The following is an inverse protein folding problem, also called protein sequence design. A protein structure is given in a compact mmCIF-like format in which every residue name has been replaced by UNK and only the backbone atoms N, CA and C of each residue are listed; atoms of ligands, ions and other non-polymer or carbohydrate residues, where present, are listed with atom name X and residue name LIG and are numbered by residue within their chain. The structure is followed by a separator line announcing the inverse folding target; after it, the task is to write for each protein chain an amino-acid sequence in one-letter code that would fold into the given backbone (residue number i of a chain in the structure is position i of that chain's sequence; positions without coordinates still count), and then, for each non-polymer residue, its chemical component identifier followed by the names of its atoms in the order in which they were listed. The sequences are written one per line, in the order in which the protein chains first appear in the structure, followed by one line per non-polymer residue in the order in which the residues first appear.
data_IF_089285441353
#
_entry.id   IF_089285441353
#
_cell.length_a   1.000
_cell.length_b   1.000
_cell.length_c   1.000
_cell.angle_alpha   90.00
_cell.angle_beta   90.00
_cell.angle_gamma   90.00
#
_symmetry.space_group_name_H-M   'P 1'
#
loop_
_entity.id
_entity.type
_entity.pdbx_description
1 polymer ?
#
# COMPACT_ATOMS: atom_id res chain seq x y z
N UNK A 1 2.87 -0.89 26.66
CA UNK A 1 3.29 -2.31 25.62
C UNK A 1 2.13 -1.90 24.74
N UNK A 2 2.55 -2.51 23.59
CA UNK A 2 1.40 -2.59 22.43
C UNK A 2 0.36 -3.33 22.52
N UNK A 3 -0.65 -3.24 22.18
CA UNK A 3 -2.04 -4.13 22.13
C UNK A 3 -1.75 -4.54 20.84
N UNK A 4 -2.34 -6.16 21.18
CA UNK A 4 -2.72 -6.84 19.68
C UNK A 4 -4.79 -6.99 19.45
N UNK A 5 -4.74 -6.85 18.73
CA UNK A 5 -6.51 -6.96 18.43
C UNK A 5 -6.50 -7.89 17.40
N UNK A 6 -8.01 -8.41 18.04
CA UNK A 6 -8.24 -9.60 17.19
C UNK A 6 -8.48 -9.25 15.77
N UNK A 7 -9.36 -7.90 15.53
CA UNK A 7 -9.57 -7.55 14.33
C UNK A 7 -9.38 -5.96 13.95
N UNK A 8 -9.61 -5.43 12.90
CA UNK A 8 -10.12 -3.42 12.97
C UNK A 8 -11.59 -3.40 13.44
N UNK A 9 -11.11 -3.00 14.64
CA UNK A 9 -12.33 -2.11 15.06
C UNK A 9 -12.64 -0.71 14.80
N UNK A 10 -13.76 -0.40 15.38
CA UNK A 10 -14.07 1.41 14.64
C UNK A 10 -13.31 2.40 15.57
N UNK A 11 -12.80 1.91 16.05
CA UNK A 11 -11.24 2.75 16.99
C UNK A 11 -10.35 3.21 16.08
N UNK A 12 -9.75 1.54 15.69
CA UNK A 12 -8.62 1.26 14.73
C UNK A 12 -8.62 1.77 13.35
N UNK A 13 -10.22 1.58 13.11
CA UNK A 13 -10.48 2.03 11.42
C UNK A 13 -10.88 3.60 11.41
N UNK A 14 -11.62 4.60 12.56
CA UNK A 14 -11.31 5.71 12.14
C UNK A 14 -9.83 5.99 12.39
N UNK A 15 -8.86 5.54 13.43
CA UNK A 15 -7.42 6.18 13.48
C UNK A 15 -6.73 6.07 11.86
N UNK A 16 -7.26 4.53 11.61
CA UNK A 16 -6.46 4.59 9.71
C UNK A 16 -7.05 5.69 8.87
N UNK A 17 -8.31 5.89 9.40
CA UNK A 17 -9.29 6.80 7.86
C UNK A 17 -8.76 8.26 7.85
N UNK A 18 -7.72 8.67 9.69
CA UNK A 18 -7.27 10.18 10.19
C UNK A 18 -5.44 10.30 9.40
N UNK A 19 -5.46 9.39 8.97
CA UNK A 19 -4.21 8.96 8.53
C UNK A 19 -4.10 9.35 7.04
N UNK A 20 -3.31 10.46 6.75
CA UNK A 20 -2.57 10.87 4.72
C UNK A 20 -1.65 10.12 4.52
N UNK A 21 -0.98 9.42 4.75
CA UNK A 21 -0.09 8.42 4.77
C UNK A 21 0.61 7.42 5.04
N UNK A 22 0.49 6.14 4.78
CA UNK A 22 0.43 4.90 5.23
C UNK A 22 1.92 3.77 4.55
N UNK A 23 2.89 3.15 5.26
CA UNK A 23 4.01 3.36 4.41
C UNK A 23 3.41 1.34 4.27
N UNK A 24 4.10 1.11 3.29
CA UNK A 24 4.10 -0.62 2.76
C UNK A 24 5.70 -1.30 3.09
N UNK A 25 5.68 -2.35 3.81
CA UNK A 25 7.37 -2.91 4.09
C UNK A 25 6.52 -4.35 3.10
N UNK A 26 7.16 -4.73 2.36
CA UNK A 26 7.81 -6.09 2.10
C UNK A 26 9.15 -6.46 1.97
N UNK A 27 9.68 -8.33 1.83
CA UNK A 27 10.38 -8.51 1.64
C UNK A 27 10.29 -9.40 0.65
N UNK A 28 11.98 -10.18 0.24
CA UNK A 28 11.92 -11.31 -0.91
C UNK A 28 12.76 -12.54 0.36
N UNK A 29 12.00 -13.54 -0.54
CA UNK A 29 12.56 -14.87 0.61
C UNK A 29 14.13 -15.18 1.00
N UNK A 30 15.01 -14.43 -0.18
CA UNK A 30 16.28 -14.60 -0.26
C UNK A 30 16.75 -13.26 0.73
N UNK A 31 17.90 -13.70 1.88
CA UNK A 31 18.51 -13.65 2.49
C UNK A 31 19.33 -12.13 2.52
N UNK A 32 20.14 -12.37 1.37
CA UNK A 32 20.79 -11.29 0.67
C UNK A 32 20.21 -10.04 -0.30
N UNK A 33 18.63 -10.42 -0.87
CA UNK A 33 17.56 -9.52 -1.15
C UNK A 33 17.21 -8.32 -0.30
N UNK A 34 16.64 -6.95 -1.64
CA UNK A 34 16.63 -6.03 -0.54
C UNK A 34 15.59 -5.68 -0.05
N UNK A 35 15.00 -5.42 1.51
CA UNK A 35 13.95 -5.04 1.58
C UNK A 35 13.15 -3.59 1.02
N UNK A 36 12.07 -3.61 1.08
CA UNK A 36 11.09 -2.73 0.41
C UNK A 36 10.59 -1.96 1.58
N UNK A 37 10.28 -0.38 1.29
CA UNK A 37 9.65 0.43 2.21
C UNK A 37 8.96 1.67 1.53
N UNK A 38 7.62 1.29 1.47
CA UNK A 38 7.01 2.49 0.72
C UNK A 38 5.89 3.25 0.96
N UNK A 39 6.64 4.48 1.04
CA UNK A 39 5.29 5.53 1.44
C UNK A 39 4.03 5.35 0.45
N UNK A 40 3.06 5.21 1.21
CA UNK A 40 1.28 5.43 0.42
C UNK A 40 0.33 6.80 0.74
N UNK A 41 0.25 7.15 -0.03
CA UNK A 41 -0.92 8.43 0.17
C UNK A 41 -1.75 8.59 -0.96
N UNK A 42 -2.76 10.02 -1.02
CA UNK A 42 -3.94 9.95 -1.64
C UNK A 42 -5.19 9.20 -0.78
N UNK A 43 -6.16 8.78 -1.84
CA UNK A 43 -7.28 7.89 -1.13
C UNK A 43 -7.04 6.49 -1.69
N UNK A 44 -6.12 6.30 -1.31
CA UNK A 44 -5.85 4.73 -1.88
C UNK A 44 -6.10 3.48 -1.38
N UNK A 45 -6.42 3.60 0.10
CA UNK A 45 -6.56 2.32 1.30
C UNK A 45 -7.96 2.41 1.29
N UNK A 46 -8.23 1.12 1.91
CA UNK A 46 -9.95 0.61 2.17
C UNK A 46 -9.39 -0.45 3.19
N UNK A 47 -10.54 -0.33 3.82
CA UNK A 47 -11.15 -1.38 5.22
C UNK A 47 -12.46 -2.49 4.40
N UNK A 48 -12.18 -3.41 4.04
CA UNK A 48 -12.81 -4.48 3.44
C UNK A 48 -14.06 -5.36 4.27
N UNK A 49 -13.59 -5.54 5.62
CA UNK A 49 -13.73 -6.65 6.47
C UNK A 49 -12.99 -6.23 7.99
N UNK A 50 -13.08 -6.89 9.08
CA UNK A 50 -12.28 -6.48 10.40
C UNK A 50 -11.01 -6.85 9.96
N UNK A 51 -10.66 -7.71 9.02
CA UNK A 51 -9.25 -8.83 8.71
C UNK A 51 -8.95 -8.89 7.63
N UNK A 52 -9.46 -7.62 6.64
CA UNK A 52 -9.05 -7.60 5.06
C UNK A 52 -8.82 -6.12 4.92
N UNK A 53 -8.25 -5.74 4.28
CA UNK A 53 -8.06 -4.65 3.77
C UNK A 53 -7.49 -4.51 2.36
N UNK A 54 -7.80 -3.54 1.73
CA UNK A 54 -7.27 -3.32 -0.14
C UNK A 54 -6.18 -1.98 0.05
N UNK A 55 -5.48 -1.79 -1.00
CA UNK A 55 -5.21 -0.37 -1.29
C UNK A 55 -4.73 -0.71 -2.82
N UNK A 56 -5.33 0.91 -3.47
CA UNK A 56 -4.72 1.02 -5.18
C UNK A 56 -3.46 1.27 -5.36
N UNK A 57 -2.40 0.16 -5.92
CA UNK A 57 -1.28 0.41 -5.93
C UNK A 57 -1.22 1.34 -7.36
N UNK A 58 -0.43 1.94 -7.42
CA UNK A 58 -0.18 3.66 -8.50
C UNK A 58 1.05 3.04 -9.66
N UNK A 59 0.95 3.61 -10.84
CA UNK A 59 2.24 3.62 -11.34
C UNK A 59 3.39 4.19 -10.86
N UNK A 60 4.36 3.35 -10.66
CA UNK A 60 5.74 3.96 -10.46
C UNK A 60 6.77 3.27 -10.79
N UNK A 61 8.09 3.99 -10.98
CA UNK A 61 9.29 2.79 -11.03
C UNK A 61 9.55 1.73 -10.17
N UNK A 62 9.22 1.60 -9.00
CA UNK A 62 9.55 0.29 -8.33
C UNK A 62 8.38 -0.82 -8.21
N UNK A 63 8.80 -1.74 -8.56
CA UNK A 63 7.62 -2.87 -8.86
C UNK A 63 8.26 -4.21 -7.49
N UNK A 64 9.15 -3.35 -6.87
CA UNK A 64 9.50 -4.47 -5.26
C UNK A 64 8.25 -5.06 -4.95
N UNK A 65 7.17 -4.59 -4.47
CA UNK A 65 5.94 -4.72 -3.39
C UNK A 65 5.38 -5.74 -4.45
N UNK A 66 5.16 -5.73 -5.59
CA UNK A 66 4.22 -7.00 -6.50
C UNK A 66 4.94 -7.98 -7.02
N UNK A 67 6.45 -7.57 -6.72
CA UNK A 67 7.33 -9.24 -6.58
C UNK A 67 7.30 -10.01 -5.66
N UNK A 68 7.89 -9.04 -4.61
CA UNK A 68 7.32 -9.82 -3.22
C UNK A 68 6.24 -10.55 -2.93
N UNK A 69 5.31 -10.19 -3.19
CA UNK A 69 3.67 -10.39 -2.89
C UNK A 69 3.88 -11.74 -3.94
N UNK A 70 4.10 -11.49 -5.40
CA UNK A 70 4.04 -12.80 -5.73
C UNK A 70 4.77 -13.96 -5.61
N UNK A 71 5.81 -13.50 -4.81
CA UNK A 71 6.94 -14.58 -4.26
C UNK A 71 6.23 -15.23 -3.13
N UNK A 72 6.21 -14.35 -1.88
CA UNK A 72 5.81 -14.95 -0.62
C UNK A 72 4.64 -14.45 0.28
N UNK A 73 4.02 -13.53 -0.62
CA UNK A 73 3.05 -12.70 0.23
C UNK A 73 2.88 -11.89 1.59
N UNK A 74 4.05 -11.87 1.91
CA UNK A 74 4.36 -11.40 3.28
C UNK A 74 4.50 -9.96 3.30
N UNK A 75 3.34 -9.22 3.88
CA UNK A 75 3.20 -7.66 4.04
C UNK A 75 3.10 -7.35 5.20
N UNK A 76 3.34 -5.63 5.57
CA UNK A 76 2.77 -5.07 6.85
C UNK A 76 2.40 -3.88 6.16
N UNK A 77 1.52 -3.62 6.75
CA UNK A 77 1.50 -2.10 6.52
C UNK A 77 0.99 -0.91 8.04
N UNK A 78 2.20 -0.08 8.03
CA UNK A 78 2.08 0.38 8.85
C UNK A 78 1.65 2.34 8.83
N UNK A 79 0.92 2.59 10.04
CA UNK A 79 -0.18 3.86 10.04
C UNK A 79 0.51 4.26 11.42
N UNK A 80 1.12 6.16 10.74
CA UNK A 80 1.96 6.78 12.33
C UNK A 80 1.12 8.11 12.23
N UNK A 81 0.41 8.24 13.50
CA UNK A 81 -0.14 9.54 13.99
C UNK A 81 1.19 10.49 13.78
N UNK A 82 1.36 11.12 12.32
CA UNK A 82 1.82 12.46 12.73
C UNK A 82 1.50 13.57 13.44
N UNK A 83 -0.21 13.56 13.08
CA UNK A 83 -0.70 14.72 14.03
C UNK A 83 -1.29 14.46 15.22
N UNK A 84 -2.18 15.18 16.19
CA UNK A 84 -3.10 14.50 17.61
C UNK A 84 -1.67 13.69 18.19
N UNK A 85 -2.46 12.87 18.94
CA UNK A 85 -2.18 12.06 19.75
C UNK A 85 -1.22 11.20 19.29
N UNK A 86 -0.26 10.63 20.07
CA UNK A 86 0.95 9.66 19.24
C UNK A 86 0.46 8.33 19.28
N UNK A 87 0.77 7.50 18.00
CA UNK A 87 0.38 6.31 17.71
C UNK A 87 0.58 5.58 16.74
N UNK A 88 1.55 4.35 16.92
CA UNK A 88 1.38 3.74 16.13
C UNK A 88 0.84 2.46 15.34
N UNK A 89 0.11 2.48 14.40
CA UNK A 89 -0.62 0.83 14.06
C UNK A 89 0.40 0.11 12.71
N UNK A 90 0.48 -1.38 13.18
CA UNK A 90 0.72 -2.26 12.16
C UNK A 90 -0.25 -3.26 12.07
N UNK A 91 -0.63 -3.67 10.26
CA UNK A 91 -1.07 -4.39 10.24
C UNK A 91 -0.41 -5.46 9.33
N UNK A 92 -0.17 -7.01 9.99
CA UNK A 92 0.82 -7.84 9.37
C UNK A 92 0.01 -8.93 8.51
N UNK A 93 0.10 -9.42 7.56
CA UNK A 93 -0.85 -10.11 6.72
C UNK A 93 0.20 -11.02 5.62
N UNK A 94 -1.13 -11.64 4.29
CA UNK A 94 -0.62 -12.26 3.72
C UNK A 94 -1.32 -11.13 1.96
N UNK A 95 -0.26 -10.54 1.41
CA UNK A 95 -0.61 -9.53 0.50
C UNK A 95 -0.89 -10.20 -0.56
N UNK A 96 -2.04 -10.12 -1.62
CA UNK A 96 -2.27 -10.73 -3.25
C UNK A 96 -1.78 -9.39 -4.29
N UNK A 97 -1.61 -9.75 -5.31
CA UNK A 97 -1.77 -8.37 -6.40
C UNK A 97 -2.75 -8.68 -7.40
N UNK A 98 -4.13 -7.98 -7.24
CA UNK A 98 -5.03 -7.80 -8.04
C UNK A 98 -4.54 -7.47 -9.61
N UNK A 99 -4.39 -8.24 -10.51
CA UNK A 99 -4.61 -6.82 -11.61
C UNK A 99 -5.30 -6.80 -12.80
N UNK A 100 -5.45 -6.05 -13.24
CA UNK A 100 -6.41 -5.87 -14.50
C UNK A 100 -6.70 -6.93 -15.49
N UNK A 101 -7.83 -7.33 -15.66
CA UNK A 101 -8.41 -8.50 -15.85
C UNK A 101 -8.53 -9.66 -14.92
N UNK A 102 -8.70 -9.59 -13.91
CA UNK A 102 -8.65 -10.35 -12.64
C UNK A 102 -9.90 -9.87 -12.30
N UNK A 103 -11.04 -10.95 -12.04
CA UNK A 103 -12.33 -10.96 -11.59
C UNK A 103 -12.70 -9.44 -9.99
N UNK A 104 -11.88 -10.45 -9.45
CA UNK A 104 -11.82 -9.71 -7.83
C UNK A 104 -11.17 -8.03 -7.97
N UNK A 105 -10.05 -7.67 -9.27
CA UNK A 105 -9.84 -5.89 -9.37
C UNK A 105 -10.92 -5.46 -9.82
N UNK A 106 -11.50 -6.24 -10.56
CA UNK A 106 -13.23 -5.29 -11.32
C UNK A 106 -14.15 -5.55 -10.14
N UNK A 107 -14.17 -6.03 -9.22
CA UNK A 107 -15.04 -6.05 -8.12
C UNK A 107 -14.89 -5.10 -6.75
N UNK A 108 -13.21 -4.95 -7.02
CA UNK A 108 -13.37 -4.03 -5.95
C UNK A 108 -12.53 -2.69 -6.66
N UNK A 109 -12.31 -2.60 -7.89
CA UNK A 109 -11.99 -1.08 -8.31
C UNK A 109 -13.16 0.17 -7.96
N UNK A 110 -14.53 -0.33 -7.96
CA UNK A 110 -15.45 0.86 -7.59
C UNK A 110 -15.03 1.38 -6.41
N UNK A 111 -14.44 0.88 -5.49
CA UNK A 111 -14.69 1.46 -4.09
C UNK A 111 -13.40 2.07 -3.98
N UNK A 112 -12.57 2.48 -4.47
CA UNK A 112 -11.78 3.69 -4.97
C UNK A 112 -11.61 4.48 -5.94
N UNK A 113 -11.46 6.35 -5.51
CA UNK A 113 -11.52 6.95 -6.81
C UNK A 113 -10.77 6.71 -7.81
N UNK A 114 -11.17 6.88 -9.42
CA UNK A 114 -10.82 6.81 -10.55
C UNK A 114 -9.41 7.64 -10.20
N UNK A 115 -8.09 6.90 -11.19
CA UNK A 115 -6.59 7.32 -11.05
C UNK A 115 -6.24 7.16 -11.90
N UNK A 116 -5.67 7.70 -13.01
CA UNK A 116 -4.93 7.67 -14.64
C UNK A 116 -3.64 6.28 -14.35
N UNK A 117 -3.14 6.60 -13.49
CA UNK A 117 -2.15 5.61 -13.00
C UNK A 117 -2.77 4.31 -12.29
N UNK A 118 -3.65 3.94 -11.99
CA UNK A 118 -4.19 2.71 -11.52
C UNK A 118 -3.13 1.58 -11.98
N UNK A 119 -2.37 0.86 -11.40
CA UNK A 119 -1.85 -0.40 -11.90
C UNK A 119 -2.29 -1.85 -11.27
N UNK A 120 -2.47 -1.93 -10.26
CA UNK A 120 -2.73 -2.57 -9.31
C UNK A 120 -4.04 -2.59 -8.42
N UNK A 121 -4.51 -3.42 -7.64
CA UNK A 121 -4.97 -3.76 -6.49
C UNK A 121 -4.33 -4.45 -5.98
N UNK A 122 -3.87 -4.21 -4.03
CA UNK A 122 -3.02 -4.83 -3.50
C UNK A 122 -3.87 -5.41 -2.20
N UNK A 123 -4.95 -6.38 -2.05
CA UNK A 123 -5.88 -7.19 -1.23
C UNK A 123 -5.02 -7.80 -0.15
N UNK A 124 -5.10 -7.11 1.16
CA UNK A 124 -3.93 -8.22 2.05
C UNK A 124 -5.26 -8.68 3.33
N UNK A 125 -4.71 -10.15 3.42
CA UNK A 125 -5.65 -10.73 4.56
C UNK A 125 -4.96 -10.44 6.34
N UNK A 126 -5.12 -9.58 6.99
CA UNK A 126 -4.57 -9.85 8.22
C UNK A 126 -4.30 -10.83 9.19
N UNK A 127 -2.84 -11.49 9.63
CA UNK A 127 -2.69 -12.04 10.98
C UNK A 127 -2.36 -11.27 12.05
N UNK A 128 -1.91 -10.53 11.98
CA UNK A 128 -1.52 -9.95 13.02
C UNK A 128 -1.85 -8.15 13.18
N UNK A 129 -2.77 -7.57 14.09
CA UNK A 129 -3.16 -6.25 14.10
C UNK A 129 -2.19 -5.48 15.35
N UNK A 130 -1.70 -4.53 15.76
CA UNK A 130 -0.92 -4.13 16.73
C UNK A 130 -0.51 -2.94 16.91
N UNK A 131 -0.71 -2.19 17.89
CA UNK A 131 -0.48 -0.85 17.95
C UNK A 131 1.03 -1.10 19.31
N UNK A 132 1.49 0.47 18.86
CA UNK A 132 2.54 0.86 19.61
C UNK A 132 2.64 2.57 19.87
N UNK A 133 3.23 2.93 21.22
CA UNK A 133 2.97 3.95 21.90
C UNK A 133 3.59 5.83 20.87
N UNK A 134 3.90 5.19 19.95
CA UNK A 134 4.49 6.06 18.86
C UNK A 134 5.15 7.41 19.52
N UNK A 135 5.59 7.64 20.87
CA UNK A 135 6.27 8.79 21.30
C UNK A 135 7.57 9.24 20.68
N UNK A 136 8.52 8.65 19.52
CA UNK A 136 8.95 8.89 19.12
C UNK A 136 9.19 9.53 17.83
N UNK A 137 8.04 9.74 17.54
CA UNK A 137 7.51 10.06 15.93
C UNK A 137 7.43 11.63 16.08
N UNK A 138 7.72 12.20 15.26
CA UNK A 138 7.65 13.68 15.51
C UNK A 138 6.42 14.45 14.65
N UNK A 139 5.86 15.31 14.87
CA UNK A 139 4.79 16.22 14.49
C UNK A 139 5.06 16.56 13.41
N UNK A 140 4.20 16.46 12.49
CA UNK A 140 4.43 16.94 11.26
C UNK A 140 2.55 17.95 10.85
N UNK A 141 2.17 18.86 9.91
CA UNK A 141 1.15 19.38 9.71
C UNK A 141 0.49 18.68 8.36
N UNK A 142 -0.41 18.34 8.37
CA UNK A 142 -0.74 18.06 6.88
C UNK A 142 -1.32 19.23 6.26
N UNK A 143 -0.57 19.40 5.03
CA UNK A 143 -0.80 20.67 4.11
C UNK A 143 -1.78 20.48 2.63
N UNK A 144 -1.72 19.26 1.92
CA UNK A 144 -2.46 18.69 1.29
C UNK A 144 -1.81 17.55 0.16
N UNK A 145 -2.52 16.83 -0.78
CA UNK A 145 -1.97 15.94 -1.62
C UNK A 145 -1.02 16.37 -2.56
N UNK A 146 -0.15 15.80 -3.17
CA UNK A 146 0.23 16.24 -3.97
C UNK A 146 -0.11 15.70 -5.56
N UNK A 147 -0.13 16.76 -6.27
CA UNK A 147 -0.62 16.70 -7.79
C UNK A 147 0.07 15.84 -8.89
N UNK A 148 1.12 16.06 -8.41
CA UNK A 148 2.58 15.78 -9.59
C UNK A 148 2.39 14.21 -10.06
N UNK A 149 1.97 12.72 -9.23
CA UNK A 149 1.49 11.82 -10.09
C UNK A 149 0.62 11.73 -10.76
N UNK A 150 -0.67 12.22 -10.49
CA UNK A 150 -2.13 12.45 -11.38
C UNK A 150 -0.77 12.93 -12.89
N UNK A 151 -0.68 14.75 -12.47
CA UNK A 151 -0.54 15.30 -13.66
C UNK A 151 0.63 14.45 -14.77
N UNK A 152 1.59 13.75 -13.89
CA UNK A 152 2.23 12.89 -14.66
C UNK A 152 1.71 12.16 -15.74
N UNK A 153 0.78 11.66 -14.96
CA UNK A 153 0.04 9.97 -15.55
C UNK A 153 -0.93 10.66 -16.58
N UNK A 154 -1.73 11.33 -16.54
CA UNK A 154 -2.54 12.12 -17.45
C UNK A 154 -1.70 12.57 -18.65
N UNK A 155 -0.42 13.45 -18.83
CA UNK A 155 0.24 13.57 -19.41
C UNK A 155 1.17 12.54 -20.60
N UNK A 156 1.48 11.49 -19.46
CA UNK A 156 1.58 10.35 -20.75
C UNK A 156 0.79 9.52 -21.24
N UNK A 157 -0.50 9.81 -20.47
CA UNK A 157 -1.84 8.95 -21.02
C UNK A 157 -1.61 7.06 -20.92
N UNK A 158 -2.49 6.51 -21.47
CA UNK A 158 -2.57 5.17 -21.08
C UNK A 158 -1.98 4.37 -21.87
N UNK A 159 -1.24 4.85 -23.32
CA UNK A 159 -0.53 4.44 -24.52
C UNK A 159 0.98 4.37 -23.87
N UNK A 160 1.66 5.38 -22.70
CA UNK A 160 2.60 6.17 -22.73
C UNK A 160 3.00 4.91 -21.36
N UNK A 161 1.57 4.93 -20.36
CA UNK A 161 1.94 4.18 -18.70
C UNK A 161 2.01 2.48 -19.14
N UNK A 162 1.99 1.88 -20.80
CA UNK A 162 1.33 0.89 -20.87
C UNK A 162 3.09 0.60 -20.78
N UNK A 163 3.61 1.84 -22.09
CA UNK A 163 4.79 1.35 -22.30
C UNK A 163 5.94 1.30 -20.98
N UNK A 164 5.51 2.31 -20.26
CA UNK A 164 6.36 2.82 -18.85
C UNK A 164 6.26 1.61 -18.31
N UNK A 165 5.06 1.33 -17.72
CA UNK A 165 5.11 -0.03 -17.03
C UNK A 165 5.93 -1.57 -17.74
N UNK A 166 5.99 -1.47 -18.79
CA UNK A 166 7.17 -2.32 -19.70
C UNK A 166 8.34 -2.06 -19.42
N UNK A 167 8.93 -1.19 -19.31
CA UNK A 167 10.12 -0.99 -19.17
C UNK A 167 10.71 -1.10 -17.94
N UNK A 168 9.83 -0.75 -16.95
CA UNK A 168 9.97 -0.28 -15.36
C UNK A 168 9.17 -1.22 -14.46
N UNK A 169 8.61 -2.11 -15.02
CA UNK A 169 7.40 -2.62 -14.03
C UNK A 169 8.08 -4.51 -13.92
N UNK A 170 8.34 -4.84 -15.37
CA UNK A 170 9.17 -6.24 -15.39
C UNK A 170 10.02 -6.67 -14.86
N UNK A 171 10.48 -6.53 -13.66
CA UNK A 171 11.62 -7.11 -12.80
C UNK A 171 12.00 -5.75 -11.65
N UNK A 172 12.31 -6.49 -10.43
CA UNK A 172 11.99 -5.78 -9.12
C UNK A 172 14.01 -5.36 -9.10
N UNK A 173 14.43 -4.50 -7.91
CA UNK A 173 15.82 -4.67 -8.31
C UNK A 173 16.59 -6.11 -7.84
N UNK A 174 16.38 -7.16 -7.50
CA UNK A 174 16.75 -8.46 -7.35
C UNK A 174 16.23 -9.22 -8.34
N UNK A 175 15.83 -8.79 -9.33
CA UNK A 175 15.17 -9.62 -10.47
C UNK A 175 14.52 -10.38 -10.75
N UNK A 176 12.97 -10.58 -9.68
CA UNK A 176 12.02 -11.01 -9.53
C UNK A 176 10.63 -10.77 -10.07
N UNK A 177 10.36 -11.41 -10.50
CA UNK A 177 9.08 -11.16 -11.54
C UNK A 177 7.98 -9.78 -11.18
N UNK A 178 8.17 -8.65 -11.80
CA UNK A 178 7.00 -7.89 -11.82
C UNK A 178 5.71 -7.84 -12.14
N UNK A 179 4.64 -7.45 -13.24
CA UNK A 179 4.06 -7.14 -14.05
C UNK A 179 4.13 -7.71 -14.96
#
# INVERSE_FOLDING_TARGET
MGKVYAGIDERNAAFIRAQHVFFVATAPTRLDGHLNLSPKGLDTFRILDPRTVAYLDLTGSGIETVAHLKENGRIVLMFCALEGAPRVLRLHGRGEVLAEGDRDFAALLPLFPPHPSTRAIVRVRLDRISDSCGFGVPLYRYEGERTQLTAWAEHKGPKGLAVYRKEKNQRSIDGLPGL
#
